data_IF_536770627547
#
_entry.id   IF_536770627547
#
_cell.length_a   1.000
_cell.length_b   1.000
_cell.length_c   1.000
_cell.angle_alpha   90.00
_cell.angle_beta   90.00
_cell.angle_gamma   90.00
#
_symmetry.space_group_name_H-M   'P 1'
#
loop_
_entity.id
_entity.type
_entity.pdbx_description
1 polymer ?
#
# COMPACT_ATOMS: atom_id res chain seq x y z
N UNK A 1 -19.00 20.41 -3.27
CA UNK A 1 -17.49 19.50 -2.58
C UNK A 1 -17.29 18.27 -2.73
N UNK A 2 -16.16 17.87 -3.40
CA UNK A 2 -15.95 16.99 -3.92
C UNK A 2 -16.05 15.50 -2.51
N UNK A 3 -16.04 14.48 -2.78
CA UNK A 3 -16.44 13.63 -2.44
C UNK A 3 -14.97 12.61 -2.33
N UNK A 4 -14.59 12.52 -0.84
CA UNK A 4 -13.76 12.12 -0.41
C UNK A 4 -13.63 10.75 -0.20
N UNK A 5 -12.75 9.45 -0.68
CA UNK A 5 -12.65 7.86 -0.25
C UNK A 5 -11.59 8.06 0.50
N UNK A 6 -11.14 6.80 1.52
CA UNK A 6 -9.89 6.75 1.76
C UNK A 6 -9.79 5.33 1.28
N UNK A 7 -8.49 4.84 2.25
CA UNK A 7 -7.49 3.29 1.37
C UNK A 7 -6.43 3.50 2.42
N UNK A 8 -6.07 2.15 3.39
CA UNK A 8 -5.08 1.98 3.99
C UNK A 8 -4.14 1.12 3.90
N UNK A 9 -2.58 1.28 3.14
CA UNK A 9 -1.96 0.31 2.87
C UNK A 9 -0.87 0.22 3.79
N UNK A 10 -0.04 -0.85 3.64
CA UNK A 10 1.87 -0.79 4.25
C UNK A 10 2.55 0.13 3.75
N UNK A 11 3.43 0.71 4.42
CA UNK A 11 4.43 1.87 3.70
C UNK A 11 5.32 0.55 2.57
N UNK A 12 5.13 -0.66 2.92
CA UNK A 12 6.25 -1.56 1.55
C UNK A 12 5.03 -1.70 0.51
N UNK A 13 3.54 -1.55 1.00
CA UNK A 13 3.12 -1.67 -0.76
C UNK A 13 3.27 0.22 -1.44
N UNK A 14 3.29 0.94 -0.65
CA UNK A 14 3.59 2.35 -1.24
C UNK A 14 4.54 1.97 -2.17
N UNK A 15 5.81 1.89 -1.52
CA UNK A 15 7.33 1.84 -1.66
C UNK A 15 7.29 1.27 -3.43
N UNK A 16 7.01 -0.26 -3.34
CA UNK A 16 6.99 -1.07 -4.60
C UNK A 16 6.21 -0.19 -5.42
N UNK A 17 5.37 0.56 -5.55
CA UNK A 17 4.12 0.65 -6.03
C UNK A 17 4.87 2.02 -7.27
N UNK A 18 5.42 3.05 -6.10
CA UNK A 18 6.04 3.96 -6.59
C UNK A 18 7.28 3.94 -7.42
N UNK A 19 8.48 2.74 -6.68
CA UNK A 19 9.73 2.90 -7.36
C UNK A 19 9.43 1.64 -8.57
N UNK A 20 8.52 1.01 -8.26
CA UNK A 20 8.59 -0.69 -9.04
C UNK A 20 7.73 -1.24 -10.17
N UNK A 21 6.26 -0.27 -9.85
CA UNK A 21 5.31 -0.22 -10.61
C UNK A 21 4.97 1.08 -11.28
N UNK A 22 6.06 2.06 -11.16
CA UNK A 22 5.70 3.63 -12.29
C UNK A 22 4.86 4.19 -11.43
N UNK A 23 4.23 4.40 -10.46
CA UNK A 23 3.61 5.03 -9.36
C UNK A 23 1.99 4.64 -9.80
N UNK A 24 2.01 3.24 -9.73
CA UNK A 24 0.60 3.10 -9.67
C UNK A 24 -0.18 2.19 -8.83
N UNK A 25 -1.04 2.65 -8.37
CA UNK A 25 -1.67 1.62 -7.09
C UNK A 25 -2.86 0.86 -7.16
N UNK A 26 -2.82 -0.14 -7.19
CA UNK A 26 -4.09 -1.33 -6.78
C UNK A 26 -4.37 -1.09 -5.56
N UNK A 27 -6.03 -0.04 -5.41
CA UNK A 27 -6.35 0.72 -4.18
C UNK A 27 -7.72 0.29 -4.10
N UNK A 28 -8.01 -0.53 -2.47
CA UNK A 28 -9.87 -0.45 -2.45
C UNK A 28 -9.66 0.51 -1.45
N UNK A 29 -10.86 1.29 -1.94
CA UNK A 29 -11.32 2.93 -0.96
C UNK A 29 -12.58 2.65 -0.82
N UNK A 30 -12.92 3.31 0.70
CA UNK A 30 -13.97 2.98 1.32
C UNK A 30 -14.53 4.85 1.28
N UNK A 31 -16.10 4.84 1.05
CA UNK A 31 -16.81 5.86 1.54
C UNK A 31 -16.38 7.11 2.26
N UNK A 32 -15.70 6.68 3.91
CA UNK A 32 -15.40 7.15 4.67
C UNK A 32 -14.11 6.67 5.25
N UNK A 33 -13.15 6.93 6.10
CA UNK A 33 -12.19 6.35 6.94
C UNK A 33 -12.79 5.62 7.98
N UNK A 34 -13.75 5.58 8.79
CA UNK A 34 -13.86 5.10 9.52
C UNK A 34 -15.58 4.59 9.62
N UNK A 35 -15.81 3.67 8.33
CA UNK A 35 -17.22 3.26 8.05
C UNK A 35 -17.87 1.89 8.35
N UNK A 36 -17.88 1.86 10.22
CA UNK A 36 -18.33 0.66 10.89
C UNK A 36 -19.36 0.05 10.88
N UNK A 37 -20.25 0.88 10.37
CA UNK A 37 -21.46 0.50 9.77
C UNK A 37 -22.13 -0.02 8.28
N UNK A 38 -21.17 0.11 7.03
CA UNK A 38 -21.57 0.23 6.14
C UNK A 38 -20.47 -1.60 5.33
N UNK A 39 -19.34 -1.12 6.20
CA UNK A 39 -18.00 -2.23 5.44
C UNK A 39 -17.65 -3.04 6.31
N UNK A 40 -17.34 -4.13 6.14
CA UNK A 40 -16.37 -5.17 7.04
C UNK A 40 -15.27 -5.14 7.03
N UNK A 41 -14.31 -5.51 8.31
CA UNK A 41 -13.26 -5.35 8.56
C UNK A 41 -12.21 -5.11 7.11
N UNK A 42 -12.55 -5.89 6.33
CA UNK A 42 -11.63 -6.49 5.22
C UNK A 42 -11.40 -4.90 4.12
N UNK A 43 -12.54 -3.89 4.24
CA UNK A 43 -12.98 -3.10 3.77
C UNK A 43 -12.61 -1.55 3.99
N UNK A 44 -12.44 -1.82 5.87
CA UNK A 44 -12.54 -0.46 6.50
C UNK A 44 -10.98 0.25 6.79
N UNK A 45 -10.58 1.07 6.58
CA UNK A 45 -9.18 2.01 6.25
C UNK A 45 -9.05 1.98 7.53
N UNK A 46 -9.99 2.35 8.92
CA UNK A 46 -9.41 2.15 10.10
C UNK A 46 -9.39 1.25 10.86
N UNK A 47 -9.98 0.14 10.60
CA UNK A 47 -9.23 -0.99 11.30
C UNK A 47 -8.54 -1.80 10.66
N UNK A 48 -7.99 -1.64 9.33
CA UNK A 48 -7.12 -1.89 8.48
C UNK A 48 -5.94 -1.43 8.79
N UNK A 49 -5.67 0.42 9.51
CA UNK A 49 -5.16 0.84 9.72
C UNK A 49 -4.61 0.57 11.00
N UNK A 50 -5.54 -0.35 11.71
CA UNK A 50 -5.17 -0.61 13.67
C UNK A 50 -4.45 -1.79 13.23
N UNK A 51 -4.81 -2.76 12.35
CA UNK A 51 -4.10 -4.17 11.83
C UNK A 51 -2.83 -4.07 11.51
N UNK A 52 -2.05 -2.90 10.64
CA UNK A 52 -0.94 -2.64 10.67
C UNK A 52 -0.12 -2.12 11.48
N UNK A 53 -0.79 -1.01 12.03
CA UNK A 53 -0.19 -0.25 13.06
C UNK A 53 0.23 -0.89 13.97
N UNK A 54 -0.50 -1.90 14.91
CA UNK A 54 -0.14 -2.19 16.68
C UNK A 54 0.65 -3.18 15.86
N UNK A 55 0.36 -4.23 15.51
CA UNK A 55 2.01 -4.80 15.07
C UNK A 55 3.31 -4.78 15.03
N UNK A 56 3.37 -3.32 14.26
CA UNK A 56 4.29 -2.43 14.37
C UNK A 56 4.89 -1.92 15.41
N UNK A 57 3.38 -0.90 16.42
CA UNK A 57 4.14 -0.70 17.48
C UNK A 57 4.60 -1.59 18.62
N UNK A 58 4.09 -2.53 18.43
CA UNK A 58 4.66 -3.92 19.76
C UNK A 58 5.86 -4.72 19.04
N UNK A 59 5.99 -4.59 17.74
CA UNK A 59 7.06 -5.11 17.45
C UNK A 59 6.76 -6.81 17.15
N UNK A 60 5.27 -7.19 17.26
CA UNK A 60 5.16 -8.55 16.82
C UNK A 60 5.25 -9.23 15.72
N UNK A 61 6.24 -9.98 15.58
CA UNK A 61 6.74 -10.53 14.31
C UNK A 61 5.62 -11.86 14.13
N UNK A 62 4.81 -12.53 14.82
CA UNK A 62 4.25 -13.71 14.93
C UNK A 62 2.27 -13.36 14.67
N UNK A 63 2.41 -11.90 14.54
CA UNK A 63 0.87 -11.58 13.83
C UNK A 63 -0.06 -11.97 12.69
N UNK A 64 -0.75 -12.20 12.69
CA UNK A 64 -1.48 -13.17 11.73
C UNK A 64 -1.31 -12.53 10.41
N UNK A 65 -2.48 -10.89 10.95
CA UNK A 65 -2.68 -9.91 9.53
C UNK A 65 -1.44 -9.84 8.70
N UNK A 66 -0.37 -9.35 9.45
CA UNK A 66 1.07 -9.18 8.72
C UNK A 66 1.06 -10.02 7.82
N UNK A 67 1.52 -11.62 8.60
CA UNK A 67 1.71 -13.04 7.53
C UNK A 67 0.85 -12.95 6.12
N UNK A 68 -0.62 -13.03 6.24
CA UNK A 68 -1.70 -12.88 5.40
C UNK A 68 -1.29 -11.48 4.18
N UNK A 69 -0.34 -10.53 4.50
CA UNK A 69 -0.61 -9.06 4.35
C UNK A 69 0.90 -9.61 2.86
N UNK A 70 1.60 -10.33 4.06
CA UNK A 70 3.01 -10.42 2.72
C UNK A 70 2.26 -11.80 1.75
N UNK A 71 1.59 -12.18 2.27
CA UNK A 71 0.87 -13.39 1.41
C UNK A 71 0.79 -12.58 0.08
N UNK A 72 -0.31 -11.40 0.41
CA UNK A 72 -1.20 -10.52 -0.51
C UNK A 72 -0.08 -9.58 -1.31
N UNK A 73 1.29 -8.80 -0.68
CA UNK A 73 1.64 -8.69 -1.47
C UNK A 73 2.95 -9.26 -2.11
N UNK A 74 2.61 -10.32 -2.27
CA UNK A 74 3.38 -11.70 -3.23
C UNK A 74 2.76 -12.03 -4.42
N UNK A 75 1.40 -12.12 -3.86
CA UNK A 75 0.41 -12.85 -5.09
C UNK A 75 0.38 -11.08 -6.23
N UNK A 76 0.43 -10.02 -5.29
CA UNK A 76 0.93 -8.55 -6.35
C UNK A 76 2.07 -8.55 -7.27
N UNK A 77 2.86 -9.16 -6.94
CA UNK A 77 4.25 -9.11 -7.64
C UNK A 77 3.71 -10.26 -8.70
N UNK A 78 2.94 -11.25 -8.16
CA UNK A 78 3.09 -12.44 -9.49
C UNK A 78 2.27 -11.98 -10.45
N UNK A 79 0.98 -11.20 -9.94
CA UNK A 79 0.20 -10.50 -11.62
C UNK A 79 1.03 -9.71 -12.16
N UNK A 80 2.11 -8.88 -11.30
CA UNK A 80 2.70 -7.90 -12.43
C UNK A 80 4.10 -8.45 -13.36
N UNK A 81 4.33 -9.94 -12.62
CA UNK A 81 5.05 -10.88 -13.34
C UNK A 81 4.41 -11.00 -14.55
N UNK A 82 3.05 -11.40 -14.40
CA UNK A 82 2.34 -12.80 -15.13
C UNK A 82 1.55 -11.63 -16.38
N UNK A 83 1.61 -10.56 -16.09
CA UNK A 83 0.91 -9.70 -16.88
C UNK A 83 2.49 -8.50 -17.84
N UNK A 84 3.64 -9.00 -17.48
CA UNK A 84 5.00 -8.93 -18.17
C UNK A 84 5.13 -7.39 -17.70
N UNK A 85 5.02 -6.79 -16.65
CA UNK A 85 5.12 -5.57 -15.99
C UNK A 85 6.53 -5.23 -15.34
N UNK A 86 7.06 -6.52 -14.83
CA UNK A 86 8.23 -6.82 -14.40
C UNK A 86 8.94 -7.68 -14.65
N UNK A 87 10.20 -8.03 -14.96
CA UNK A 87 11.10 -8.97 -15.26
C UNK A 87 10.85 -10.14 -14.06
N UNK A 88 11.38 -11.30 -14.69
CA UNK A 88 11.25 -12.60 -13.76
C UNK A 88 12.14 -12.51 -13.24
N UNK A 89 14.03 -11.63 -13.14
CA UNK A 89 14.46 -11.33 -11.81
C UNK A 89 14.35 -10.42 -10.93
N UNK A 90 13.21 -9.35 -11.16
CA UNK A 90 12.77 -8.63 -10.38
C UNK A 90 11.89 -9.02 -9.55
N UNK A 91 10.73 -9.82 -10.30
CA UNK A 91 10.11 -10.79 -9.48
C UNK A 91 10.31 -11.72 -8.37
N UNK A 92 11.55 -12.43 -8.70
CA UNK A 92 12.04 -12.78 -7.81
C UNK A 92 12.37 -12.14 -6.46
N UNK A 93 13.13 -11.52 -6.75
CA UNK A 93 13.96 -10.43 -5.97
C UNK A 93 12.63 -9.79 -5.12
N UNK A 94 11.97 -9.38 -5.78
CA UNK A 94 10.24 -8.85 -5.16
C UNK A 94 9.41 -10.17 -3.73
N UNK A 95 9.60 -10.83 -4.54
CA UNK A 95 8.63 -12.17 -4.13
C UNK A 95 9.30 -12.49 -2.42
N UNK A 96 11.20 -12.05 -2.87
CA UNK A 96 11.78 -12.93 -1.10
C UNK A 96 11.84 -11.21 -0.66
N UNK A 97 11.78 -9.80 -0.66
CA UNK A 97 10.94 -9.00 -0.05
C UNK A 97 10.09 -8.77 0.38
N UNK A 98 8.97 -9.62 -0.18
CA UNK A 98 7.78 -9.36 0.20
C UNK A 98 7.34 -10.78 1.64
N UNK A 99 8.14 -11.77 1.76
CA UNK A 99 8.12 -12.78 2.66
C UNK A 99 9.12 -12.50 3.77
N UNK A 100 10.16 -11.70 3.16
CA UNK A 100 11.00 -11.56 4.61
C UNK A 100 11.14 -9.87 4.94
N UNK A 101 10.68 -8.91 4.38
CA UNK A 101 10.40 -7.76 5.14
C UNK A 101 10.05 -7.33 6.14
N UNK A 102 11.15 -6.66 6.94
CA UNK A 102 10.93 -5.92 8.65
C UNK A 102 9.54 -5.52 9.06
N UNK A 103 9.07 -5.93 9.63
CA UNK A 103 7.98 -5.24 10.35
C UNK A 103 7.87 -3.60 10.02
N UNK A 104 8.61 -2.82 9.88
CA UNK A 104 9.27 -1.62 9.92
C UNK A 104 8.03 -1.14 8.36
N UNK A 105 8.28 -1.82 7.84
CA UNK A 105 7.41 -1.69 6.03
C UNK A 105 6.12 -1.91 6.64
N UNK A 106 5.79 -2.69 7.16
CA UNK A 106 4.17 -2.64 7.69
C UNK A 106 3.59 -1.14 8.52
N UNK A 107 4.43 -0.40 8.37
CA UNK A 107 3.73 1.01 8.95
C UNK A 107 2.48 1.18 8.20
N UNK A 108 1.22 1.83 8.50
CA UNK A 108 -0.14 2.37 7.51
C UNK A 108 0.52 3.74 7.02
N UNK A 109 -0.32 3.43 5.68
CA UNK A 109 -0.13 5.08 4.86
C UNK A 109 -1.71 5.44 4.68
N UNK A 110 -2.29 5.84 5.04
CA UNK A 110 -3.70 6.51 4.56
C UNK A 110 -3.92 6.85 3.04
N UNK A 111 -4.20 6.72 2.28
CA UNK A 111 -4.72 7.70 1.03
C UNK A 111 -5.92 8.06 1.04
N UNK A 112 -6.27 8.87 1.04
CA UNK A 112 -7.13 10.31 0.81
C UNK A 112 -7.63 10.59 -0.77
N UNK A 113 -8.55 10.33 -1.54
CA UNK A 113 -9.01 10.31 -2.89
C UNK A 113 -9.97 11.30 -2.95
N UNK A 114 -9.71 11.96 -4.00
CA UNK A 114 -10.92 12.96 -4.93
C UNK A 114 -12.05 11.91 -5.80
N UNK A 115 -12.81 10.86 -5.40
CA UNK A 115 -13.48 10.24 -6.00
C UNK A 115 -13.77 10.63 -6.87
N UNK A 116 -14.54 11.65 -7.31
CA UNK A 116 -15.25 12.70 -8.59
C UNK A 116 -14.01 12.90 -9.49
N UNK A 117 -13.05 13.11 -9.04
CA UNK A 117 -12.35 13.12 -9.91
C UNK A 117 -11.47 11.90 -10.74
N UNK A 118 -12.02 10.71 -10.49
CA UNK A 118 -11.42 9.48 -11.53
C UNK A 118 -12.59 9.28 -11.97
N UNK A 119 -11.83 8.64 -13.75
CA UNK A 119 -13.10 8.83 -14.34
C UNK A 119 -13.93 7.03 -13.79
N UNK A 120 -15.46 7.36 -14.58
CA UNK A 120 -16.35 6.21 -13.82
C UNK A 120 -16.12 4.51 -14.06
N UNK A 121 -15.11 4.54 -15.75
CA UNK A 121 -14.70 3.30 -15.53
C UNK A 121 -13.56 2.92 -15.06
N UNK A 122 -12.94 2.99 -14.55
CA UNK A 122 -11.46 3.07 -13.76
C UNK A 122 -12.26 2.13 -12.34
N UNK A 123 -13.56 2.76 -11.92
CA UNK A 123 -13.66 2.35 -10.64
C UNK A 123 -14.29 1.08 -11.00
N UNK A 124 -14.37 0.24 -9.96
CA UNK A 124 -15.16 -1.63 -9.78
C UNK A 124 -15.65 -1.07 -9.04
N UNK A 125 -17.26 -1.93 -8.89
CA UNK A 125 -17.21 -2.40 -7.42
C UNK A 125 -16.98 -4.01 -7.42
N UNK A 126 -15.92 -4.72 -6.07
CA UNK A 126 -16.01 -6.03 -6.09
C UNK A 126 -15.97 -6.52 -4.64
N UNK A 127 -15.53 -7.87 -4.43
CA UNK A 127 -15.65 -8.08 -3.57
C UNK A 127 -17.20 -7.72 -2.42
N UNK A 128 -16.75 -7.61 -0.79
CA UNK A 128 -18.06 -7.36 -0.48
C UNK A 128 -18.72 -5.86 -0.76
N UNK A 129 -18.05 -4.81 -1.96
CA UNK A 129 -19.02 -3.74 -2.12
C UNK A 129 -20.01 -4.40 -3.68
N UNK A 130 -20.04 -5.63 -3.42
CA UNK A 130 -21.44 -6.70 -4.44
C UNK A 130 -22.42 -6.82 -3.07
N UNK A 131 -22.14 -6.55 -2.04
CA UNK A 131 -22.51 -7.28 -1.28
C UNK A 131 -22.93 -6.20 -0.18
N UNK A 132 -23.05 -5.12 -0.22
CA UNK A 132 -23.36 -3.77 -0.20
C UNK A 132 -22.72 -2.93 0.99
N UNK A 133 -21.14 -3.50 0.96
CA UNK A 133 -20.74 -2.26 1.40
C UNK A 133 -20.10 -1.07 0.75
N UNK A 134 -19.47 0.07 0.76
CA UNK A 134 -19.88 1.34 0.35
C UNK A 134 -17.85 1.65 0.23
N UNK A 135 -17.48 1.18 -0.77
CA UNK A 135 -16.29 0.51 -1.45
C UNK A 135 -16.36 0.36 -3.12
N UNK A 136 -15.13 0.93 -3.46
CA UNK A 136 -14.74 1.01 -4.80
C UNK A 136 -12.69 0.27 -5.02
N UNK A 137 -13.06 -0.61 -5.74
CA UNK A 137 -12.00 -1.05 -6.51
C UNK A 137 -11.27 0.55 -7.00
N UNK A 138 -10.18 0.83 -7.17
CA UNK A 138 -9.20 1.72 -8.25
C UNK A 138 -8.07 1.11 -8.73
N UNK A 139 -7.81 -0.04 -9.82
CA UNK A 139 -7.08 -1.26 -9.83
C UNK A 139 -5.63 0.00 -10.44
N UNK A 140 -5.64 1.22 -11.01
CA UNK A 140 -4.43 1.85 -11.54
C UNK A 140 -4.30 3.46 -10.83
N UNK A 141 -4.70 3.89 -9.58
CA UNK A 141 -4.88 4.69 -8.92
C UNK A 141 -3.18 5.44 -8.85
N UNK A 142 -3.25 6.61 -9.52
CA UNK A 142 -1.85 7.16 -9.90
C UNK A 142 -1.45 8.38 -8.74
N UNK A 143 -0.27 8.49 -8.21
CA UNK A 143 0.03 9.00 -7.52
C UNK A 143 -0.56 10.97 -7.59
N UNK A 144 -0.91 11.59 -8.15
CA UNK A 144 -1.30 13.19 -8.20
C UNK A 144 -3.33 12.60 -7.86
N UNK A 145 -3.51 11.38 -8.39
CA UNK A 145 -4.96 11.63 -7.82
C UNK A 145 -5.25 10.95 -6.33
N UNK A 146 -4.51 10.94 -5.23
CA UNK A 146 -4.29 11.13 -4.21
C UNK A 146 -3.56 11.76 -2.91
N UNK A 147 -3.63 12.23 -1.51
CA UNK A 147 -3.18 12.72 -0.78
C UNK A 147 -2.97 11.83 -0.02
N UNK A 148 -1.45 11.95 0.42
CA UNK A 148 -1.10 10.28 1.93
C UNK A 148 -1.30 11.49 3.17
N UNK A 149 -2.04 11.01 3.85
CA UNK A 149 -2.97 11.77 5.34
C UNK A 149 -1.58 11.65 6.34
N UNK A 150 -1.05 10.47 6.60
CA UNK A 150 -0.40 9.76 8.07
C UNK A 150 0.99 9.24 7.39
N UNK A 151 1.95 10.14 7.59
CA UNK A 151 3.71 9.32 7.12
C UNK A 151 4.14 10.54 8.13
N UNK A 152 4.07 10.01 9.77
CA UNK A 152 4.66 10.52 10.91
C UNK A 152 6.09 9.85 11.29
N UNK A 153 6.27 8.68 10.56
CA UNK A 153 7.58 7.85 11.70
C UNK A 153 8.75 8.61 11.07
N UNK A 154 8.86 9.64 12.16
CA UNK A 154 9.86 10.83 12.02
C UNK A 154 11.23 9.96 12.41
N UNK A 155 11.67 8.95 13.29
CA UNK A 155 12.48 8.34 14.03
C UNK A 155 13.35 6.82 12.92
N UNK A 156 12.78 7.11 11.71
CA UNK A 156 13.21 5.93 10.82
C UNK A 156 14.02 6.78 9.79
N UNK A 157 15.41 7.02 9.31
CA UNK A 157 16.18 7.64 8.72
C UNK A 157 15.93 7.16 7.33
N UNK A 158 15.42 5.61 7.14
CA UNK A 158 15.36 5.34 6.09
C UNK A 158 13.99 5.38 5.56
N UNK A 159 12.41 5.77 6.27
CA UNK A 159 10.92 5.67 5.92
C UNK A 159 11.32 7.57 5.64
N UNK A 160 12.13 8.21 6.20
CA UNK A 160 12.44 9.83 5.47
C UNK A 160 13.30 9.50 4.55
N UNK A 161 14.49 8.95 4.00
CA UNK A 161 14.76 8.37 2.33
C UNK A 161 13.94 8.21 1.32
N UNK A 162 13.29 6.64 1.51
CA UNK A 162 12.38 6.49 0.53
C UNK A 162 10.94 7.05 0.61
N UNK A 163 10.54 7.74 1.80
CA UNK A 163 8.74 7.59 1.56
C UNK A 163 8.88 9.48 1.69
N UNK A 164 9.48 10.16 2.97
CA UNK A 164 9.20 11.75 2.93
C UNK A 164 9.67 12.12 1.86
N UNK A 165 10.81 12.48 1.41
CA UNK A 165 11.62 13.16 0.74
C UNK A 165 11.14 12.91 -0.55
N UNK A 166 10.24 11.91 -1.25
CA UNK A 166 10.32 11.77 -2.36
C UNK A 166 8.34 12.08 -2.01
N UNK A 167 7.62 12.36 -1.26
CA UNK A 167 6.08 12.66 -1.03
C UNK A 167 6.50 14.30 -0.89
N UNK A 168 7.63 14.74 -0.75
CA UNK A 168 7.82 16.35 -0.69
C UNK A 168 8.71 16.55 -2.05
N UNK A 169 8.58 15.56 -3.15
CA UNK A 169 9.43 16.30 -4.42
C UNK A 169 10.53 16.42 -4.19
N UNK A 170 11.37 15.99 -3.20
CA UNK A 170 12.83 15.92 -3.22
C UNK A 170 13.88 14.51 -3.18
N UNK A 171 12.88 13.67 -4.05
CA UNK A 171 13.24 12.32 -4.32
C UNK A 171 14.62 12.09 -5.22
N UNK A 172 15.65 11.10 -4.79
CA UNK A 172 16.76 11.02 -5.76
C UNK A 172 16.76 9.51 -5.50
N UNK A 173 16.19 8.50 -5.52
CA UNK A 173 16.55 7.02 -5.31
C UNK A 173 15.78 6.76 -6.35
N UNK A 174 16.80 5.66 -7.34
CA UNK A 174 16.31 5.38 -8.05
C UNK A 174 15.58 4.02 -8.07
N UNK A 175 14.90 3.11 -9.24
CA UNK A 175 14.20 1.52 -8.59
C UNK A 175 15.36 0.90 -8.08
N UNK A 176 16.35 0.96 -8.85
CA UNK A 176 17.55 -0.46 -8.63
C UNK A 176 18.29 0.14 -6.96
N UNK A 177 18.21 1.32 -6.73
CA UNK A 177 18.68 1.60 -5.11
C UNK A 177 17.72 1.22 -3.94
N UNK A 178 16.30 1.40 -4.64
CA UNK A 178 15.11 1.12 -3.72
C UNK A 178 15.06 -0.57 -3.67
N UNK A 179 15.40 -1.30 -4.28
CA UNK A 179 15.31 -2.78 -4.58
C UNK A 179 16.75 -2.85 -3.67
N UNK A 180 17.92 -2.96 -4.01
CA UNK A 180 19.01 -2.82 -3.14
C UNK A 180 18.90 -2.72 -1.28
N UNK A 181 17.94 -1.78 -0.91
CA UNK A 181 17.72 -1.06 0.13
C UNK A 181 16.66 -2.29 0.58
N UNK A 182 15.77 -2.45 0.28
CA UNK A 182 14.93 -3.22 0.45
C UNK A 182 15.30 -5.02 0.63
N UNK A 183 16.12 -5.38 -0.33
CA UNK A 183 16.57 -6.46 0.28
C UNK A 183 17.75 -6.25 1.80
N UNK A 184 18.33 -5.46 1.78
CA UNK A 184 19.15 -5.69 2.98
C UNK A 184 18.44 -5.80 3.90
N UNK A 185 17.52 -4.94 4.38
CA UNK A 185 16.26 -4.69 5.35
C UNK A 185 15.53 -6.24 5.62
N UNK A 186 15.04 -6.56 4.78
CA UNK A 186 14.85 -8.20 4.41
C UNK A 186 15.65 -9.27 5.12
N UNK A 187 16.62 -9.08 4.85
CA UNK A 187 17.94 -10.09 5.21
C UNK A 187 18.36 -10.02 6.57
N UNK A 188 17.76 -9.00 8.00
CA UNK A 188 18.20 -8.74 8.81
C UNK A 188 16.97 -9.23 10.12
#
# INVERSE_FOLDING_TARGET
>A
MPRYYYGTVPILAWIINHFLYGGVHYTWLAESFHPLATNPKSSNPYLIYGDLYQPWFWRDRFDRFIREYRSSLRAGVNAMESAARIDNITAARLRRICDEASLEFFYPVVYRVDVDGIVPDRRAVAGSGLEGSREILVPDLREHEFDVLFADQRTDDLFDAMVRRELEGGGTLTPRDVLEILEQRSAA
#
